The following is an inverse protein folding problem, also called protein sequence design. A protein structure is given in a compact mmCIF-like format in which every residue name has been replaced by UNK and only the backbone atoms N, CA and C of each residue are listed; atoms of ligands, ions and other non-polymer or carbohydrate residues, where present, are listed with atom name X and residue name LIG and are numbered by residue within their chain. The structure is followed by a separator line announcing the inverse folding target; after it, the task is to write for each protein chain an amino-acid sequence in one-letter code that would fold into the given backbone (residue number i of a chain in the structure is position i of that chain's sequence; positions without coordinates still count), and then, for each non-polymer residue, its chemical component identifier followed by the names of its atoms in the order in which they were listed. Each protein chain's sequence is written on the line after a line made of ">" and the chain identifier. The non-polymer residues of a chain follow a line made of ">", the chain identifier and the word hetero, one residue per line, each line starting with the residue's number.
data_IF_193573102387
#
_entry.id   IF_193573102387
#
_cell.length_a   1.000
_cell.length_b   1.000
_cell.length_c   1.000
_cell.angle_alpha   90.00
_cell.angle_beta   90.00
_cell.angle_gamma   90.00
#
_symmetry.space_group_name_H-M   'P 1'
#
loop_
_entity.id
_entity.type
_entity.pdbx_description
1 polymer ?
#
# COMPACT_ATOMS: atom_id res chain seq x y z
N UNK A 1 1.37 41.55 1.80
CA UNK A 1 0.20 39.84 1.61
C UNK A 1 0.55 38.82 1.92
N UNK A 2 1.39 38.44 2.32
CA UNK A 2 1.78 36.59 2.65
C UNK A 2 3.08 36.86 3.70
N UNK A 3 2.63 36.82 4.58
CA UNK A 3 3.27 36.25 6.25
C UNK A 3 2.71 35.53 7.33
N UNK A 4 1.10 35.49 6.56
CA UNK A 4 0.54 34.65 7.39
C UNK A 4 -0.15 33.24 7.05
N UNK A 5 0.93 32.91 5.79
CA UNK A 5 0.75 31.39 5.38
C UNK A 5 1.58 30.36 5.74
N UNK A 6 2.62 30.99 6.06
CA UNK A 6 3.66 30.21 6.68
C UNK A 6 3.36 29.48 8.39
N UNK A 7 2.67 30.54 8.88
CA UNK A 7 2.53 30.61 10.36
C UNK A 7 0.87 29.17 10.33
N UNK A 8 0.54 28.97 9.68
CA UNK A 8 -0.61 27.70 9.37
C UNK A 8 -0.15 26.40 8.99
N UNK A 9 0.98 26.60 8.63
CA UNK A 9 1.95 25.40 7.93
C UNK A 9 2.56 24.52 8.85
N UNK A 10 3.28 25.77 9.77
CA UNK A 10 4.37 25.58 10.97
C UNK A 10 3.58 24.87 12.79
N UNK A 11 1.90 25.11 12.35
CA UNK A 11 1.24 24.51 13.36
C UNK A 11 0.41 23.34 13.48
N UNK A 12 0.66 22.17 11.61
CA UNK A 12 0.10 21.20 11.58
C UNK A 12 0.79 20.29 11.76
N UNK A 13 2.65 20.14 12.33
CA UNK A 13 3.27 19.50 12.08
C UNK A 13 3.84 19.19 14.09
N UNK A 14 3.18 19.53 14.54
CA UNK A 14 2.98 19.84 16.24
C UNK A 14 2.01 18.74 16.34
N UNK A 15 0.56 18.33 16.01
CA UNK A 15 -0.77 17.69 15.93
C UNK A 15 -0.49 16.27 15.33
N UNK A 16 0.67 15.80 15.14
CA UNK A 16 1.04 14.32 14.78
C UNK A 16 0.81 13.02 15.70
N UNK A 17 -0.03 13.75 16.57
CA UNK A 17 -0.42 13.15 18.21
C UNK A 17 -1.92 12.84 18.31
N UNK A 18 -2.61 12.89 17.56
CA UNK A 18 -4.06 12.39 17.93
C UNK A 18 -4.77 11.36 17.46
N UNK A 19 -4.24 10.75 16.00
CA UNK A 19 -5.51 9.99 15.29
C UNK A 19 -5.12 8.82 15.31
N UNK A 20 -3.78 7.98 14.98
CA UNK A 20 -3.14 6.98 14.96
C UNK A 20 -2.76 6.30 16.30
N UNK A 21 -2.90 6.76 17.47
CA UNK A 21 -2.81 6.04 18.10
C UNK A 21 -4.48 6.04 18.94
N UNK A 22 -4.64 6.55 18.80
CA UNK A 22 -6.45 6.56 19.13
C UNK A 22 -7.34 5.16 18.13
N UNK A 23 -6.53 4.72 17.03
CA UNK A 23 -6.66 3.79 15.75
C UNK A 23 -5.93 2.38 16.49
N UNK A 24 -5.23 1.61 18.00
CA UNK A 24 -4.64 0.73 18.09
C UNK A 24 -5.55 0.13 19.52
N UNK A 25 -6.48 -1.11 19.16
CA UNK A 25 -6.72 -2.06 20.39
C UNK A 25 -6.10 -2.99 20.18
N UNK A 26 -5.36 -3.78 21.83
CA UNK A 26 -4.54 -4.52 22.13
C UNK A 26 -5.57 -6.01 21.85
N UNK A 27 -7.09 -5.66 21.48
CA UNK A 27 -8.47 -6.66 21.86
C UNK A 27 -8.78 -6.95 19.89
N UNK A 28 -8.35 -6.09 19.26
CA UNK A 28 -8.08 -6.49 17.63
C UNK A 28 -7.01 -7.05 16.92
N UNK A 29 -7.15 -8.21 17.08
CA UNK A 29 -6.21 -9.40 16.55
C UNK A 29 -5.87 -9.44 14.90
N UNK A 30 -4.77 -9.48 14.49
CA UNK A 30 -4.31 -9.62 12.96
C UNK A 30 -5.34 -10.73 12.37
N UNK A 31 -5.80 -11.45 13.10
CA UNK A 31 -6.43 -12.74 12.67
C UNK A 31 -8.01 -12.51 12.65
N UNK A 32 -8.70 -11.40 13.25
CA UNK A 32 -9.67 -10.52 12.90
C UNK A 32 -9.62 -9.92 11.98
N UNK A 33 -8.81 -8.84 11.41
CA UNK A 33 -7.91 -8.14 10.71
C UNK A 33 -8.69 -8.87 9.02
N UNK A 34 -7.73 -9.89 9.28
CA UNK A 34 -7.76 -10.83 8.16
C UNK A 34 -9.03 -11.44 7.40
N UNK A 35 -9.50 -12.34 8.42
CA UNK A 35 -10.48 -13.04 8.44
C UNK A 35 -12.13 -12.81 8.85
N UNK A 36 -12.91 -12.35 8.15
CA UNK A 36 -14.38 -11.56 8.38
C UNK A 36 -14.92 -12.99 9.45
N UNK A 37 -15.02 -14.00 9.32
CA UNK A 37 -15.70 -15.19 10.49
C UNK A 37 -15.06 -14.85 11.29
N UNK A 38 -14.05 -14.36 12.07
CA UNK A 38 -13.48 -14.23 12.95
C UNK A 38 -13.89 -12.57 13.45
N UNK A 39 -13.71 -11.90 13.10
CA UNK A 39 -14.23 -10.35 12.69
C UNK A 39 -15.45 -10.27 13.21
N UNK A 40 -16.78 -10.99 12.90
CA UNK A 40 -17.61 -11.07 12.77
C UNK A 40 -18.25 -11.65 14.68
N UNK A 41 -17.28 -12.36 15.08
CA UNK A 41 -17.50 -12.55 16.77
C UNK A 41 -16.84 -11.12 17.45
N UNK A 42 -16.48 -10.63 17.38
CA UNK A 42 -16.11 -9.13 17.61
C UNK A 42 -17.17 -8.82 18.83
N UNK A 43 -18.62 -9.19 18.89
CA UNK A 43 -19.39 -8.85 20.35
C UNK A 43 -19.05 -9.81 21.32
N UNK A 44 -18.65 -11.16 20.98
CA UNK A 44 -18.02 -11.99 21.92
C UNK A 44 -16.82 -11.46 23.13
N UNK A 45 -16.07 -10.55 22.03
CA UNK A 45 -14.36 -10.02 22.60
C UNK A 45 -15.10 -9.02 23.63
N UNK A 46 -15.67 -7.94 22.31
CA UNK A 46 -16.19 -6.52 23.45
C UNK A 46 -16.48 -6.77 24.52
N UNK A 47 -17.55 -8.15 24.87
CA UNK A 47 -18.23 -7.94 26.39
C UNK A 47 -17.09 -8.47 27.49
N UNK A 48 -15.73 -8.88 26.97
CA UNK A 48 -14.58 -8.97 27.89
C UNK A 48 -13.99 -8.04 28.33
N UNK A 49 -14.17 -7.13 27.68
CA UNK A 49 -13.46 -5.60 27.53
C UNK A 49 -14.22 -5.22 28.73
N UNK A 50 -13.45 -4.95 30.28
CA UNK A 50 -14.25 -4.03 31.02
C UNK A 50 -13.85 -2.58 31.22
N UNK A 51 -12.90 -2.22 30.93
CA UNK A 51 -12.75 -0.50 30.87
C UNK A 51 -13.97 -0.17 29.77
N UNK A 52 -14.26 1.49 30.11
CA UNK A 52 -14.92 1.52 29.24
C UNK A 52 -14.61 2.52 27.50
N UNK A 53 -13.50 2.86 27.79
CA UNK A 53 -12.51 3.62 26.92
C UNK A 53 -11.89 2.41 26.02
N UNK A 54 -11.57 1.56 25.95
CA UNK A 54 -10.90 0.61 25.38
C UNK A 54 -11.75 -0.38 25.05
N UNK A 55 -13.43 -0.42 25.43
CA UNK A 55 -14.09 -1.05 24.68
C UNK A 55 -14.58 -0.21 23.62
N UNK A 56 -14.84 1.38 23.74
CA UNK A 56 -15.33 2.19 23.08
C UNK A 56 -14.05 2.22 21.73
N UNK A 57 -12.74 1.90 21.94
CA UNK A 57 -11.86 2.15 20.81
C UNK A 57 -11.87 0.65 20.42
N UNK A 58 -12.21 -0.52 21.04
CA UNK A 58 -12.16 -1.70 20.38
C UNK A 58 -13.33 -1.59 19.24
N UNK A 59 -14.72 -1.28 19.40
CA UNK A 59 -15.83 -0.92 18.88
C UNK A 59 -15.48 0.16 17.72
N UNK A 60 -14.76 1.39 17.61
CA UNK A 60 -14.66 1.91 16.71
C UNK A 60 -13.30 1.37 15.93
N UNK A 61 -12.37 0.44 16.07
CA UNK A 61 -11.77 -0.25 15.55
C UNK A 61 -12.15 -1.09 14.72
N UNK A 62 -13.42 -2.16 14.90
CA UNK A 62 -14.14 -2.82 14.25
C UNK A 62 -14.99 -1.62 12.90
N UNK A 63 -15.42 -0.59 13.30
CA UNK A 63 -16.19 -0.36 12.62
C UNK A 63 -15.29 0.42 11.35
N UNK A 64 -14.11 0.30 11.65
CA UNK A 64 -13.01 1.20 11.19
C UNK A 64 -13.03 -0.30 9.79
N UNK A 65 -12.39 -1.45 10.56
CA UNK A 65 -12.01 -2.67 10.01
C UNK A 65 -13.69 -3.14 8.36
N UNK A 66 -14.28 -2.96 8.89
CA UNK A 66 -15.44 -3.66 8.50
C UNK A 66 -15.23 -2.23 6.87
N UNK A 67 -15.24 -1.20 7.25
CA UNK A 67 -15.12 0.13 6.20
C UNK A 67 -14.13 -0.35 5.38
N UNK A 68 -12.40 -0.27 5.92
CA UNK A 68 -11.74 -0.89 5.05
C UNK A 68 -12.01 -2.41 4.11
N UNK A 69 -12.69 -3.03 4.71
CA UNK A 69 -13.07 -4.55 3.79
C UNK A 69 -14.09 -4.06 2.83
N UNK A 70 -15.08 -3.29 3.29
CA UNK A 70 -15.96 -2.67 2.10
C UNK A 70 -15.37 -1.89 0.79
N UNK A 71 -14.15 -0.78 1.00
CA UNK A 71 -13.77 -0.10 0.13
C UNK A 71 -12.99 -1.33 -0.41
N UNK A 72 -12.09 -2.58 -0.06
CA UNK A 72 -11.21 -3.22 -1.01
C UNK A 72 -12.91 -3.91 -2.02
N UNK A 73 -13.89 -4.18 -1.75
CA UNK A 73 -15.04 -4.89 -2.06
C UNK A 73 -15.20 -4.37 -3.56
N UNK A 74 -15.78 -2.83 -3.24
CA UNK A 74 -15.87 -1.82 -4.06
C UNK A 74 -14.87 -1.14 -5.37
N UNK A 75 -13.50 -1.15 -4.56
CA UNK A 75 -12.69 -1.32 -5.49
C UNK A 75 -12.11 -2.76 -6.56
N UNK A 76 -12.59 -3.63 -6.17
CA UNK A 76 -12.50 -5.42 -6.84
C UNK A 76 -13.64 -5.12 -7.85
N UNK A 77 -14.79 -4.84 -7.47
CA UNK A 77 -16.05 -4.83 -8.25
C UNK A 77 -15.74 -3.79 -9.03
N UNK A 78 -15.05 -2.99 -9.28
CA UNK A 78 -15.02 -1.70 -10.60
C UNK A 78 -14.08 -2.31 -11.43
N UNK A 79 -12.71 -2.94 -11.01
CA UNK A 79 -11.94 -3.28 -11.74
C UNK A 79 -12.54 -4.86 -12.45
N UNK A 80 -12.83 -5.30 -11.62
CA UNK A 80 -14.29 -6.53 -12.38
C UNK A 80 -14.89 -6.03 -13.41
N UNK A 81 -15.64 -4.93 -13.29
CA UNK A 81 -17.29 -4.61 -14.24
C UNK A 81 -16.29 -4.15 -15.42
N UNK A 82 -15.12 -3.18 -15.65
CA UNK A 82 -14.61 -3.09 -16.74
C UNK A 82 -13.83 -4.30 -17.77
N UNK A 83 -13.18 -5.47 -16.95
CA UNK A 83 -12.99 -6.13 -17.36
C UNK A 83 -14.21 -7.45 -18.28
N UNK A 84 -15.37 -7.25 -17.51
CA UNK A 84 -16.32 -8.36 -18.01
C UNK A 84 -17.05 -6.96 -19.46
N UNK A 85 -16.92 -5.68 -19.54
CA UNK A 85 -17.11 -5.14 -20.26
C UNK A 85 -16.50 -5.45 -21.39
N UNK A 86 -14.59 -5.18 -21.21
CA UNK A 86 -14.00 -5.99 -22.59
C UNK A 86 -14.67 -7.16 -23.06
N UNK A 87 -14.83 -8.22 -22.14
CA UNK A 87 -14.85 -9.27 -22.26
C UNK A 87 -16.18 -9.08 -23.30
N UNK A 88 -17.37 -8.26 -22.75
CA UNK A 88 -18.68 -8.61 -23.80
C UNK A 88 -18.30 -8.16 -24.53
N UNK A 89 -17.51 -6.99 -25.03
CA UNK A 89 -17.26 -6.36 -26.39
C UNK A 89 -17.02 -7.52 -27.21
N UNK A 90 -16.07 -8.44 -27.02
CA UNK A 90 -15.54 -9.66 -28.13
C UNK A 90 -16.48 -10.27 -28.52
N UNK A 91 -17.48 -10.15 -27.92
CA UNK A 91 -18.99 -11.00 -28.36
C UNK A 91 -19.78 -10.42 -29.38
N UNK A 92 -20.19 -8.45 -29.29
CA UNK A 92 -20.91 -8.25 -29.59
C UNK A 92 -20.09 -6.41 -29.93
N UNK A 93 -20.54 -5.38 -30.50
CA UNK A 93 -19.97 -4.62 -31.28
C UNK A 93 -20.21 -3.28 -29.89
N UNK A 94 -21.74 -3.74 -30.12
CA UNK A 94 -22.49 -2.64 -28.70
C UNK A 94 -22.26 -3.16 -27.00
N UNK A 95 -22.04 -3.02 -26.48
CA UNK A 95 -21.91 -3.42 -24.93
C UNK A 95 -23.14 -3.13 -24.24
N UNK A 96 -24.24 -3.89 -24.73
CA UNK A 96 -26.08 -4.10 -23.95
C UNK A 96 -25.82 -4.32 -22.43
N UNK A 97 -25.97 -3.73 -21.48
CA UNK A 97 -26.21 -3.36 -20.06
C UNK A 97 -27.31 -3.41 -19.29
N UNK A 98 -28.16 -4.18 -20.04
CA UNK A 98 -29.46 -4.20 -19.86
C UNK A 98 -29.71 -5.06 -18.81
N UNK A 99 -28.94 -6.18 -18.48
CA UNK A 99 -29.27 -7.41 -17.58
C UNK A 99 -29.08 -6.77 -15.91
N UNK A 100 -28.50 -5.41 -16.10
CA UNK A 100 -27.71 -5.06 -14.66
C UNK A 100 -28.69 -4.18 -14.53
N UNK A 101 -30.04 -3.54 -15.86
CA UNK A 101 -31.43 -2.61 -14.80
C UNK A 101 -31.77 -3.26 -13.54
N UNK A 102 -32.37 -4.01 -13.30
CA UNK A 102 -32.92 -4.81 -12.35
C UNK A 102 -31.66 -5.41 -10.70
N UNK A 103 -30.58 -5.16 -10.77
CA UNK A 103 -29.62 -4.90 -10.04
C UNK A 103 -30.29 -4.00 -8.72
N UNK A 104 -30.48 -4.28 -7.39
CA UNK A 104 -30.83 -3.38 -6.72
C UNK A 104 -29.97 -2.63 -6.16
N UNK A 105 -29.44 -1.28 -6.13
CA UNK A 105 -28.50 -1.04 -5.51
C UNK A 105 -27.89 -1.37 -3.71
N UNK A 106 -26.70 -1.09 -3.70
CA UNK A 106 -25.46 -1.49 -2.28
C UNK A 106 -26.48 -0.06 -1.35
N UNK A 107 -27.51 -0.93 -0.29
CA UNK A 107 -28.31 -0.12 0.48
C UNK A 107 -27.54 0.77 1.64
N UNK A 108 -26.56 0.66 2.23
CA UNK A 108 -26.24 1.70 2.91
C UNK A 108 -24.47 1.78 2.63
N UNK A 109 -24.17 3.00 2.37
CA UNK A 109 -22.78 3.66 1.62
C UNK A 109 -22.87 4.75 2.34
N UNK A 110 -21.69 4.67 3.69
CA UNK A 110 -22.15 5.78 4.71
C UNK A 110 -19.97 5.69 4.85
N UNK A 111 -19.41 6.63 4.85
CA UNK A 111 -18.34 7.11 5.10
C UNK A 111 -17.97 6.70 6.81
N UNK A 112 -16.45 5.93 6.47
CA UNK A 112 -16.00 6.24 8.44
C UNK A 112 -15.56 7.58 8.75
N UNK A 113 -15.66 8.22 9.54
CA UNK A 113 -15.72 9.29 10.02
C UNK A 113 -15.53 8.94 11.77
N UNK A 114 -14.15 9.11 12.35
CA UNK A 114 -13.78 8.64 13.80
C UNK A 114 -14.32 9.50 14.67
N UNK A 115 -14.98 8.48 15.81
CA UNK A 115 -15.45 9.46 17.38
C UNK A 115 -14.31 9.67 17.86
N UNK A 116 -13.95 11.09 18.14
CA UNK A 116 -12.96 11.71 18.92
C UNK A 116 -13.58 11.54 20.47
N UNK A 117 -12.78 11.09 21.10
CA UNK A 117 -13.05 11.02 22.79
C UNK A 117 -11.52 10.69 23.40
N UNK A 118 -11.72 11.00 24.55
CA UNK A 118 -10.42 10.46 25.71
C UNK A 118 -10.76 9.81 26.68
N UNK A 119 -9.65 9.42 27.61
CA UNK A 119 -10.19 8.31 29.12
C UNK A 119 -10.98 8.81 29.74
N UNK A 120 -10.95 10.55 30.08
CA UNK A 120 -11.62 11.51 31.00
C UNK A 120 -13.09 11.96 30.62
N UNK A 121 -13.36 11.69 29.28
CA UNK A 121 -14.51 11.67 28.74
C UNK A 121 -15.75 11.31 29.30
N UNK A 122 -16.88 11.44 29.57
CA UNK A 122 -18.42 11.31 29.49
C UNK A 122 -18.88 10.47 28.46
N UNK A 123 -18.95 9.21 27.81
CA UNK A 123 -19.06 8.64 26.45
C UNK A 123 -20.37 7.77 26.61
N UNK A 124 -21.15 7.51 25.47
CA UNK A 124 -22.05 6.24 25.64
C UNK A 124 -21.56 5.48 24.84
N UNK A 125 -21.19 4.19 25.07
CA UNK A 125 -20.58 2.93 24.55
C UNK A 125 -22.06 2.14 23.50
N UNK A 126 -22.89 2.66 23.50
CA UNK A 126 -23.98 2.32 22.82
C UNK A 126 -23.47 2.73 21.19
N UNK A 127 -23.15 3.91 21.38
CA UNK A 127 -23.09 4.76 20.08
C UNK A 127 -21.97 4.23 19.19
N UNK A 128 -20.72 3.63 19.85
CA UNK A 128 -19.53 3.01 19.68
C UNK A 128 -19.92 1.69 18.79
N UNK A 129 -21.01 0.87 19.77
CA UNK A 129 -21.45 -0.25 19.28
C UNK A 129 -22.44 -0.26 18.28
N UNK A 130 -23.12 0.42 17.92
CA UNK A 130 -24.04 0.80 16.88
C UNK A 130 -23.76 1.16 15.42
N UNK A 131 -22.18 2.12 15.66
CA UNK A 131 -21.31 2.32 14.61
C UNK A 131 -20.62 0.78 14.35
N UNK A 132 -20.36 0.11 14.78
CA UNK A 132 -19.57 -1.22 14.43
C UNK A 132 -20.67 -1.99 13.99
N UNK A 133 -22.04 -2.06 14.57
CA UNK A 133 -22.98 -2.84 13.58
C UNK A 133 -23.37 -2.04 12.50
N UNK A 134 -23.36 -0.77 12.21
CA UNK A 134 -23.69 -0.56 10.92
C UNK A 134 -22.87 -0.91 9.87
N UNK A 135 -21.54 -0.18 10.24
CA UNK A 135 -20.48 -1.18 9.07
C UNK A 135 -20.32 -2.05 8.90
N UNK A 136 -20.57 -3.33 9.88
CA UNK A 136 -20.74 -4.78 9.85
C UNK A 136 -21.98 -5.11 8.67
N UNK A 137 -22.82 -4.49 8.90
CA UNK A 137 -24.43 -4.50 7.95
C UNK A 137 -23.56 -3.83 6.60
N UNK A 138 -23.29 -2.75 6.73
CA UNK A 138 -22.58 -2.25 5.03
C UNK A 138 -22.12 -2.95 4.17
N UNK A 139 -20.84 -3.86 4.98
CA UNK A 139 -20.40 -4.84 4.54
C UNK A 139 -20.94 -5.90 3.77
N UNK A 140 -21.41 -6.32 4.62
CA UNK A 140 -22.26 -7.79 4.18
C UNK A 140 -22.93 -7.61 2.89
N UNK A 141 -24.32 -6.08 3.11
CA UNK A 141 -24.64 -5.93 2.27
C UNK A 141 -24.40 -5.80 0.98
N UNK A 142 -22.83 -4.88 0.90
CA UNK A 142 -22.09 -4.67 -0.75
C UNK A 142 -22.00 -6.19 -0.70
N UNK A 143 -21.53 -6.98 0.28
CA UNK A 143 -20.65 -8.13 -0.28
C UNK A 143 -21.71 -9.20 -1.09
N UNK A 144 -23.09 -9.04 -0.84
CA UNK A 144 -24.43 -9.89 -1.17
C UNK A 144 -24.47 -8.85 -2.46
N UNK A 145 -24.38 -7.45 -2.69
CA UNK A 145 -24.56 -7.22 -4.33
C UNK A 145 -22.95 -7.46 -5.19
N UNK A 146 -22.43 -7.45 -4.70
CA UNK A 146 -21.59 -8.04 -5.37
C UNK A 146 -21.76 -9.37 -5.94
N UNK A 147 -21.94 -10.01 -4.92
CA UNK A 147 -21.75 -11.41 -5.58
C UNK A 147 -23.23 -11.52 -6.62
N UNK A 148 -24.06 -11.13 -6.65
CA UNK A 148 -25.27 -10.44 -7.14
C UNK A 148 -24.97 -10.06 -8.17
N UNK A 149 -23.66 -9.39 -8.70
CA UNK A 149 -23.60 -8.75 -10.26
C UNK A 149 -22.47 -9.28 -10.63
N UNK A 150 -21.91 -10.03 -9.79
CA UNK A 150 -20.62 -11.09 -10.95
C UNK A 150 -21.48 -12.30 -11.34
N UNK A 151 -22.41 -12.56 -10.68
CA UNK A 151 -23.51 -13.46 -10.75
C UNK A 151 -24.36 -13.26 -12.67
N UNK A 152 -24.53 -12.03 -12.40
CA UNK A 152 -25.17 -11.19 -13.43
C UNK A 152 -24.62 -11.13 -14.35
N UNK A 153 -22.83 -10.89 -14.94
CA UNK A 153 -22.26 -10.57 -15.80
C UNK A 153 -21.53 -11.96 -16.01
N UNK A 154 -21.47 -13.24 -15.43
CA UNK A 154 -21.59 -14.38 -15.52
C UNK A 154 -22.59 -15.04 -16.26
N UNK A 155 -23.44 -14.86 -16.13
CA UNK A 155 -25.20 -15.52 -17.22
C UNK A 155 -25.28 -14.46 -18.20
N UNK A 156 -24.82 -13.48 -18.39
CA UNK A 156 -24.78 -12.92 -19.97
C UNK A 156 -23.69 -13.39 -20.44
N UNK A 157 -22.46 -13.22 -20.44
CA UNK A 157 -21.35 -14.01 -21.07
C UNK A 157 -21.37 -15.73 -21.80
N UNK A 158 -22.36 -15.69 -20.54
CA UNK A 158 -22.94 -17.47 -20.94
C UNK A 158 -24.06 -17.44 -21.90
N UNK A 159 -24.75 -16.45 -22.22
CA UNK A 159 -26.05 -15.97 -22.89
C UNK A 159 -25.40 -15.70 -24.76
N UNK A 160 -24.13 -14.86 -24.12
CA UNK A 160 -24.01 -14.25 -25.53
C UNK A 160 -23.00 -15.58 -26.15
N UNK A 161 -22.37 -15.93 -25.34
CA UNK A 161 -21.66 -17.09 -26.09
C UNK A 161 -22.65 -18.37 -26.64
N UNK A 162 -23.83 -19.00 -26.19
CA UNK A 162 -24.52 -19.29 -26.63
C UNK A 162 -24.95 -18.77 -27.82
N UNK A 163 -25.20 -17.59 -28.32
CA UNK A 163 -25.95 -16.78 -29.53
C UNK A 163 -24.26 -17.51 -30.55
N UNK A 164 -23.30 -16.62 -29.93
CA UNK A 164 -22.25 -16.63 -31.12
C UNK A 164 -22.04 -18.18 -31.32
N UNK A 165 -22.27 -19.33 -30.90
CA UNK A 165 -22.15 -20.59 -31.07
C UNK A 165 -22.87 -21.18 -31.95
N UNK A 166 -23.96 -20.23 -32.22
CA UNK A 166 -25.06 -20.61 -33.74
C UNK A 166 -24.51 -20.08 -34.93
N UNK A 167 -23.66 -19.37 -34.73
CA UNK A 167 -23.09 -18.42 -35.50
C UNK A 167 -21.48 -18.96 -35.84
N UNK A 168 -20.81 -19.34 -35.42
CA UNK A 168 -19.20 -20.13 -35.61
C UNK A 168 -19.29 -21.10 -36.73
N UNK A 169 -20.25 -21.74 -37.56
CA UNK A 169 -19.83 -22.73 -38.56
C UNK A 169 -18.64 -22.51 -39.45
N UNK A 170 -17.41 -21.42 -39.27
CA UNK A 170 -17.00 -20.57 -40.33
C UNK A 170 -15.81 -20.11 -39.58
N UNK A 171 -15.49 -19.25 -38.29
CA UNK A 171 -14.25 -19.04 -38.25
C UNK A 171 -13.66 -19.26 -36.80
N UNK A 172 -12.30 -19.62 -36.60
CA UNK A 172 -11.21 -20.17 -35.73
C UNK A 172 -10.93 -18.61 -34.60
N UNK A 173 -12.32 -18.42 -34.49
CA UNK A 173 -12.30 -17.22 -32.78
C UNK A 173 -12.32 -18.55 -31.69
N UNK A 174 -11.79 -18.26 -30.76
CA UNK A 174 -11.82 -18.84 -29.29
C UNK A 174 -12.81 -18.62 -28.38
N UNK A 175 -13.59 -19.23 -27.73
CA UNK A 175 -14.77 -19.50 -27.10
C UNK A 175 -14.32 -19.53 -25.61
N UNK A 176 -14.54 -18.64 -24.71
CA UNK A 176 -14.69 -19.11 -23.12
C UNK A 176 -15.78 -19.45 -22.34
N UNK A 177 -15.88 -20.59 -21.66
CA UNK A 177 -16.86 -20.77 -20.76
C UNK A 177 -17.76 -20.34 -19.56
N UNK A 178 -16.27 -19.55 -19.34
CA UNK A 178 -16.66 -18.49 -18.40
C UNK A 178 -15.21 -17.64 -17.86
N UNK A 179 -15.59 -16.68 -17.38
CA UNK A 179 -14.75 -15.30 -16.66
C UNK A 179 -13.42 -16.39 -16.35
N UNK A 180 -13.57 -17.73 -15.74
CA UNK A 180 -12.20 -18.16 -14.85
C UNK A 180 -11.98 -19.09 -16.23
N UNK A 181 -12.36 -19.15 -17.27
CA UNK A 181 -11.80 -19.76 -18.29
C UNK A 181 -11.37 -18.89 -19.64
N UNK A 182 -11.88 -17.15 -18.97
CA UNK A 182 -11.18 -16.40 -20.17
C UNK A 182 -9.82 -15.86 -19.68
N UNK A 183 -9.68 -15.75 -18.11
CA UNK A 183 -8.73 -15.65 -17.34
C UNK A 183 -7.38 -16.84 -17.57
N UNK A 184 -7.77 -17.61 -17.28
CA UNK A 184 -7.12 -18.88 -17.33
C UNK A 184 -6.69 -19.23 -18.69
N UNK A 185 -7.12 -18.89 -20.04
CA UNK A 185 -6.81 -18.78 -21.37
C UNK A 185 -6.05 -17.28 -21.42
N UNK A 186 -5.66 -16.29 -20.89
CA UNK A 186 -5.27 -15.39 -20.62
C UNK A 186 -4.15 -15.57 -20.35
N UNK A 187 -3.79 -16.41 -19.15
CA UNK A 187 -2.91 -17.16 -17.80
C UNK A 187 -2.21 -17.76 -19.01
N UNK A 188 -2.80 -18.91 -19.27
CA UNK A 188 -2.29 -19.87 -20.48
C UNK A 188 -1.83 -19.66 -21.62
N UNK A 189 -1.98 -17.80 -22.46
CA UNK A 189 -1.44 -17.61 -23.70
C UNK A 189 -0.11 -16.46 -23.29
N UNK A 190 0.16 -16.03 -21.39
CA UNK A 190 1.32 -15.85 -20.99
C UNK A 190 1.80 -16.33 -20.42
N UNK A 191 1.64 -18.01 -20.21
CA UNK A 191 2.15 -18.93 -20.02
C UNK A 191 4.06 -19.42 -20.60
N UNK A 192 3.61 -18.96 -21.90
CA UNK A 192 4.77 -19.03 -23.08
C UNK A 192 5.63 -18.06 -23.21
N UNK A 193 5.64 -17.15 -22.66
CA UNK A 193 6.98 -15.95 -22.42
C UNK A 193 7.15 -14.88 -21.27
N UNK A 194 7.95 -14.46 -20.54
CA UNK A 194 7.87 -13.66 -19.46
C UNK A 194 7.34 -11.85 -20.21
N UNK A 195 6.17 -11.60 -20.14
CA UNK A 195 5.34 -10.43 -20.79
C UNK A 195 5.85 -9.37 -20.07
N UNK A 196 7.07 -9.07 -20.23
CA UNK A 196 7.25 -7.37 -20.33
C UNK A 196 6.07 -6.66 -20.86
N UNK A 197 5.41 -6.17 -19.75
CA UNK A 197 4.22 -5.20 -20.16
C UNK A 197 5.12 -3.60 -20.12
N UNK A 198 5.20 -2.48 -21.13
CA UNK A 198 5.88 -1.21 -20.69
C UNK A 198 5.51 -0.75 -21.21
N UNK A 199 4.81 0.10 -20.26
CA UNK A 199 4.02 1.46 -20.94
C UNK A 199 4.94 3.07 -20.92
N UNK A 200 4.86 3.80 -21.79
CA UNK A 200 5.52 4.97 -22.42
C UNK A 200 4.15 6.30 -21.72
N UNK A 201 5.34 7.25 -21.27
CA UNK A 201 4.36 8.92 -21.05
C UNK A 201 4.21 9.48 -22.51
N UNK A 202 3.82 10.86 -22.21
CA UNK A 202 3.92 11.47 -23.81
C UNK A 202 4.89 12.12 -24.31
N UNK A 203 6.30 12.03 -23.61
CA UNK A 203 7.77 12.20 -24.23
C UNK A 203 8.34 10.71 -24.80
N UNK A 204 7.40 9.36 -25.09
CA UNK A 204 7.64 8.63 -25.31
C UNK A 204 8.93 7.79 -24.56
N UNK A 205 9.27 8.16 -22.92
CA UNK A 205 9.79 7.55 -22.43
C UNK A 205 9.23 6.78 -21.53
N UNK A 206 9.73 5.17 -21.34
CA UNK A 206 9.31 4.25 -20.61
C UNK A 206 8.88 5.02 -18.77
N UNK A 207 7.74 4.73 -18.77
CA UNK A 207 6.79 5.53 -17.98
C UNK A 207 6.85 4.02 -16.64
N UNK A 208 6.56 3.08 -17.06
CA UNK A 208 5.99 1.99 -15.74
C UNK A 208 6.84 0.58 -17.06
N UNK A 209 7.24 -0.10 -16.20
CA UNK A 209 7.40 -1.47 -16.73
C UNK A 209 6.85 -2.28 -15.67
N UNK A 210 6.08 -3.52 -16.21
CA UNK A 210 4.84 -4.36 -15.48
C UNK A 210 5.38 -5.98 -15.76
N UNK A 211 5.44 -7.09 -14.60
CA UNK A 211 6.31 -8.27 -15.13
C UNK A 211 5.53 -9.52 -14.14
N UNK A 212 5.36 -10.43 -14.40
CA UNK A 212 5.35 -11.80 -13.20
C UNK A 212 6.33 -12.51 -13.27
N UNK A 213 6.52 -12.97 -11.74
CA UNK A 213 7.16 -13.75 -11.68
C UNK A 213 7.28 -14.38 -10.59
N UNK A 214 6.99 -16.00 -10.95
CA UNK A 214 6.78 -17.28 -9.60
C UNK A 214 5.75 -16.48 -8.68
N UNK A 215 4.57 -16.21 -9.62
CA UNK A 215 3.13 -16.00 -8.99
C UNK A 215 2.73 -14.17 -8.63
N UNK A 216 3.96 -13.48 -8.18
CA UNK A 216 3.63 -12.36 -7.81
C UNK A 216 3.79 -11.16 -9.19
N UNK A 217 3.07 -10.06 -8.16
CA UNK A 217 3.21 -9.30 -9.85
C UNK A 217 4.41 -8.15 -9.45
N UNK A 218 5.08 -7.88 -10.14
CA UNK A 218 6.48 -6.89 -10.29
C UNK A 218 5.72 -5.82 -11.42
N UNK A 219 6.06 -4.40 -10.41
CA UNK A 219 5.89 -3.10 -11.30
C UNK A 219 7.16 -2.52 -11.40
N UNK A 220 7.81 -1.33 -12.26
CA UNK A 220 8.81 -0.69 -11.86
C UNK A 220 8.31 0.38 -12.45
N UNK A 221 8.34 1.50 -11.30
CA UNK A 221 8.10 3.15 -12.36
C UNK A 221 9.63 3.67 -12.61
N UNK A 222 9.57 4.43 -13.41
CA UNK A 222 10.84 5.32 -13.66
C UNK A 222 10.66 7.00 -13.77
N UNK A 223 11.30 7.54 -13.00
CA UNK A 223 11.42 8.93 -12.76
C UNK A 223 12.26 9.65 -13.72
N UNK A 224 12.29 10.81 -14.41
CA UNK A 224 13.26 11.06 -15.19
C UNK A 224 13.52 12.96 -14.72
N UNK A 225 14.88 13.53 -15.07
CA UNK A 225 14.76 14.81 -14.77
C UNK A 225 14.55 15.34 -16.06
N UNK A 226 13.93 16.84 -16.13
CA UNK A 226 13.08 17.32 -16.73
C UNK A 226 14.26 17.66 -17.78
N UNK A 227 15.40 17.97 -18.01
CA UNK A 227 16.12 19.04 -18.47
C UNK A 227 16.91 18.25 -19.70
N UNK A 228 17.44 17.01 -19.10
CA UNK A 228 18.10 16.21 -20.16
C UNK A 228 16.94 14.52 -19.93
N UNK A 229 16.35 14.09 -19.32
CA UNK A 229 15.30 13.24 -19.65
C UNK A 229 15.97 11.61 -18.99
N UNK A 230 17.38 12.13 -18.29
CA UNK A 230 18.03 11.05 -18.01
C UNK A 230 17.27 10.22 -16.78
N UNK A 231 17.10 9.59 -16.30
CA UNK A 231 16.57 8.42 -15.44
C UNK A 231 17.63 8.96 -14.13
N UNK A 232 16.34 9.67 -12.81
CA UNK A 232 16.60 10.49 -11.90
C UNK A 232 16.68 9.26 -10.94
N UNK A 233 15.38 8.19 -10.50
CA UNK A 233 15.18 7.30 -10.30
C UNK A 233 14.05 6.27 -10.24
N UNK A 234 14.19 5.32 -10.27
CA UNK A 234 13.47 4.18 -10.06
C UNK A 234 12.80 3.87 -8.75
N UNK A 235 11.71 3.19 -8.97
CA UNK A 235 10.72 2.39 -7.69
C UNK A 235 10.17 1.23 -8.06
N UNK A 236 10.61 0.30 -7.67
CA UNK A 236 10.34 -0.91 -7.81
C UNK A 236 9.20 -2.08 -6.58
N UNK A 237 8.08 -2.31 -7.50
CA UNK A 237 6.86 -3.03 -6.49
C UNK A 237 6.99 -3.85 -6.53
N UNK A 238 6.01 -5.22 -5.86
CA UNK A 238 5.94 -6.19 -5.55
C UNK A 238 4.34 -6.60 -4.65
N UNK A 239 3.68 -6.87 -5.43
CA UNK A 239 2.12 -6.93 -5.08
C UNK A 239 1.44 -5.14 -4.75
N UNK A 240 1.97 -4.41 -5.47
CA UNK A 240 1.27 -2.95 -4.78
C UNK A 240 2.36 -2.49 -3.26
N UNK A 241 3.29 -3.42 -3.38
CA UNK A 241 4.29 -2.92 -1.82
C UNK A 241 5.43 -2.65 -2.69
N UNK A 242 6.24 -1.71 -2.09
CA UNK A 242 7.69 -0.72 -2.46
C UNK A 242 8.27 -1.88 -1.79
N UNK A 243 9.06 -2.32 -2.75
CA UNK A 243 10.56 -3.03 -2.00
C UNK A 243 11.80 -2.68 -2.56
N UNK A 244 11.93 -1.60 -3.66
CA UNK A 244 13.19 -1.50 -3.90
C UNK A 244 13.12 0.54 -4.29
N UNK A 245 13.91 1.49 -4.26
CA UNK A 245 13.55 2.86 -4.70
C UNK A 245 15.51 3.02 -4.57
N UNK A 246 15.49 2.63 -6.52
CA UNK A 246 16.72 3.24 -6.57
C UNK A 246 17.56 4.95 -7.10
N UNK A 247 18.19 5.62 -6.37
CA UNK A 247 18.26 6.88 -6.80
C UNK A 247 19.54 6.99 -7.63
N UNK A 248 19.57 7.76 -8.79
CA UNK A 248 20.76 8.15 -9.58
C UNK A 248 21.02 9.06 -9.72
N UNK A 249 20.46 9.89 -9.70
CA UNK A 249 20.84 11.66 -9.40
C UNK A 249 20.23 12.34 -8.09
N UNK A 250 21.14 12.39 -7.63
CA UNK A 250 20.96 13.50 -6.14
C UNK A 250 21.87 14.39 -5.85
N UNK A 251 21.65 15.33 -5.15
CA UNK A 251 22.66 15.79 -4.39
C UNK A 251 23.71 15.87 -3.05
N UNK A 252 24.45 15.28 -3.38
CA UNK A 252 25.54 14.77 -2.30
C UNK A 252 25.41 15.69 -0.72
N UNK A 253 25.02 17.20 -1.75
CA UNK A 253 25.45 17.63 -0.21
C UNK A 253 24.24 17.80 0.72
N UNK A 254 22.69 17.33 0.14
CA UNK A 254 21.78 17.10 0.64
C UNK A 254 21.67 15.45 1.55
N UNK A 255 22.53 14.77 0.97
CA UNK A 255 22.89 13.00 1.80
C UNK A 255 23.73 13.51 2.94
N UNK A 256 22.87 13.56 4.24
CA UNK A 256 23.39 13.35 5.64
C UNK A 256 24.34 12.15 5.48
N UNK A 257 24.23 11.42 4.97
CA UNK A 257 25.45 10.17 5.05
C UNK A 257 26.34 10.59 4.29
N UNK A 258 26.64 11.04 3.50
CA UNK A 258 27.78 11.36 2.33
C UNK A 258 28.09 12.40 2.53
N UNK A 259 27.36 13.33 2.81
CA UNK A 259 28.30 14.46 3.62
C UNK A 259 28.31 14.61 4.59
N UNK A 260 28.38 13.60 6.11
CA UNK A 260 29.06 13.38 7.08
C UNK A 260 30.14 12.71 6.52
N UNK A 261 30.66 11.71 5.78
CA UNK A 261 31.89 11.43 4.88
C UNK A 261 32.63 12.27 4.51
N UNK A 262 32.09 13.30 3.92
CA UNK A 262 33.10 14.44 3.09
C UNK A 262 33.38 15.14 3.93
N UNK A 263 32.84 15.47 5.07
CA UNK A 263 32.87 16.44 5.98
C UNK A 263 34.16 16.35 7.06
N UNK A 264 34.55 14.95 7.61
CA UNK A 264 35.23 13.94 8.37
C UNK A 264 36.27 14.25 8.25
N UNK A 265 37.05 14.73 6.67
CA UNK A 265 38.31 14.87 6.35
C UNK A 265 38.67 13.37 6.00
N UNK A 266 37.89 12.60 5.46
CA UNK A 266 38.07 11.33 4.84
C UNK A 266 38.70 11.12 3.43
N UNK A 267 39.89 10.81 3.69
CA UNK A 267 40.87 10.37 2.61
C UNK A 267 39.91 9.36 1.32
N UNK A 268 38.56 8.97 1.55
CA UNK A 268 37.38 8.83 0.84
C UNK A 268 37.63 9.26 -0.51
N UNK A 269 38.28 8.65 -1.39
CA UNK A 269 38.45 9.37 -2.85
C UNK A 269 37.32 8.87 -3.89
N UNK A 270 36.12 9.06 -3.37
CA UNK A 270 34.84 9.68 -4.18
C UNK A 270 35.58 9.32 -5.63
N UNK A 271 35.34 8.48 -6.33
CA UNK A 271 35.59 8.55 -7.83
C UNK A 271 33.99 9.59 -8.02
N UNK A 272 34.29 10.47 -8.63
CA UNK A 272 33.11 11.50 -8.61
C UNK A 272 31.92 10.79 -9.55
N UNK A 273 32.74 10.16 -10.22
CA UNK A 273 31.65 9.23 -11.49
C UNK A 273 30.79 8.72 -10.76
N UNK A 274 29.35 9.26 -10.51
CA UNK A 274 28.27 8.38 -10.03
C UNK A 274 28.10 7.60 -9.05
N UNK A 275 27.65 8.32 -8.16
CA UNK A 275 27.24 7.42 -6.43
C UNK A 275 25.63 7.05 -7.03
N UNK A 276 25.22 6.25 -6.87
CA UNK A 276 23.34 6.12 -6.51
C UNK A 276 23.19 5.40 -5.56
N UNK A 277 22.33 5.22 -4.91
CA UNK A 277 21.55 4.68 -4.06
C UNK A 277 20.61 3.67 -3.89
N UNK A 278 20.60 2.50 -3.32
CA UNK A 278 19.28 1.68 -2.75
C UNK A 278 18.72 1.50 -1.51
N UNK A 279 17.65 2.57 -1.66
CA UNK A 279 16.53 2.36 -0.47
C UNK A 279 15.45 1.00 -0.53
N UNK A 280 15.90 0.08 0.68
CA UNK A 280 14.84 -1.00 0.94
C UNK A 280 13.74 -1.07 2.11
N UNK A 281 12.50 -1.61 1.59
CA UNK A 281 11.12 -1.21 2.15
C UNK A 281 10.41 -2.34 2.99
N UNK A 282 10.50 -2.32 3.93
CA UNK A 282 9.94 -3.84 4.72
C UNK A 282 8.08 -3.85 4.14
N UNK A 283 7.72 -5.12 4.63
CA UNK A 283 6.18 -4.97 4.43
C UNK A 283 5.06 -4.38 5.32
N UNK A 284 5.80 -3.11 5.66
CA UNK A 284 5.20 -1.65 6.06
C UNK A 284 5.48 -0.75 5.37
N UNK A 285 6.03 -0.57 3.98
CA UNK A 285 6.13 -0.03 3.48
C UNK A 285 7.22 1.18 4.44
N UNK A 286 7.74 0.98 5.41
CA UNK A 286 9.19 1.62 6.21
C UNK A 286 10.47 1.38 5.25
N UNK A 287 11.20 2.34 5.52
CA UNK A 287 12.03 2.30 5.05
C UNK A 287 13.41 1.70 6.23
N UNK A 288 13.68 0.35 5.46
CA UNK A 288 14.68 -0.51 6.90
C UNK A 288 16.33 -0.22 6.77
N UNK A 289 16.49 0.03 5.42
CA UNK A 289 17.85 -0.35 4.72
C UNK A 289 18.30 0.90 3.80
N UNK A 290 19.03 1.68 3.57
CA UNK A 290 19.84 2.33 2.37
C UNK A 290 21.15 1.95 2.04
N UNK A 291 21.18 1.60 0.92
CA UNK A 291 22.89 1.20 0.56
C UNK A 291 23.40 1.95 -0.50
N UNK A 292 24.16 2.62 -0.39
CA UNK A 292 25.39 3.61 -1.24
C UNK A 292 26.34 2.83 -1.70
N UNK A 293 25.96 3.34 -3.33
CA UNK A 293 27.26 2.87 -4.55
C UNK A 293 28.15 3.45 -5.17
N UNK A 294 29.12 3.12 -5.48
CA UNK A 294 29.67 3.56 -6.49
C UNK A 294 28.90 3.62 -7.87
N UNK A 295 29.90 4.19 -9.21
CA UNK A 295 28.80 3.75 -10.65
C UNK A 295 29.79 2.43 -10.62
N UNK A 296 30.87 1.53 -9.98
CA UNK A 296 31.29 0.61 -10.76
C UNK A 296 30.42 -0.62 -10.25
N UNK A 297 30.03 -0.43 -9.19
CA UNK A 297 28.75 -1.20 -8.58
C UNK A 297 29.34 -1.65 -6.64
N UNK A 298 30.58 -1.03 -6.61
CA UNK A 298 31.14 -1.15 -5.18
C UNK A 298 29.87 -0.31 -4.27
N UNK A 299 29.83 -0.85 -3.00
CA UNK A 299 29.00 -0.22 -1.62
C UNK A 299 29.76 0.61 -1.06
N UNK A 300 29.73 1.52 -0.70
CA UNK A 300 30.15 2.72 -0.05
C UNK A 300 30.28 2.29 1.62
N UNK A 301 28.64 2.11 1.98
CA UNK A 301 28.40 1.75 3.34
C UNK A 301 26.56 1.81 3.26
N UNK A 302 26.41 1.73 4.62
CA UNK A 302 24.69 1.73 4.69
C UNK A 302 24.23 2.44 5.75
N UNK A 303 22.81 2.45 5.69
CA UNK A 303 22.01 2.67 6.92
C UNK A 303 21.36 1.27 7.34
N UNK A 304 20.77 1.34 8.35
CA UNK A 304 19.95 -0.21 8.56
C UNK A 304 19.48 0.83 9.87
N UNK A 305 18.12 0.71 9.77
CA UNK A 305 16.71 1.24 10.46
C UNK A 305 16.07 0.06 11.61
N UNK A 306 16.43 0.28 12.55
CA UNK A 306 15.59 -0.59 13.25
C UNK A 306 14.45 -0.75 14.08
N UNK A 307 13.14 -1.39 13.58
CA UNK A 307 11.69 -0.80 14.31
C UNK A 307 11.86 -1.70 15.49
N UNK A 308 10.53 -1.85 16.52
CA UNK A 308 9.66 -2.13 17.18
C UNK A 308 8.63 -2.41 16.72
N UNK A 309 8.05 -3.51 17.21
CA UNK A 309 6.91 -4.25 16.70
C UNK A 309 6.44 -3.83 15.22
N UNK A 310 7.42 -3.82 14.29
CA UNK A 310 7.39 -3.39 12.74
C UNK A 310 6.86 -1.97 12.52
N UNK A 311 6.75 -1.13 13.67
CA UNK A 311 6.28 0.61 13.11
C UNK A 311 7.06 1.58 13.35
N UNK A 312 7.50 1.26 14.88
CA UNK A 312 8.15 2.13 15.58
C UNK A 312 9.75 2.13 15.67
N UNK A 313 10.46 3.23 15.02
CA UNK A 313 11.95 3.42 14.86
C UNK A 313 12.24 3.80 16.28
N UNK A 314 13.25 2.56 16.50
CA UNK A 314 14.01 2.38 17.45
C UNK A 314 15.81 2.67 17.59
N UNK A 315 15.89 2.72 16.60
CA UNK A 315 17.62 2.78 16.20
C UNK A 315 18.25 2.94 14.46
N UNK A 316 18.84 3.39 14.69
CA UNK A 316 19.62 4.00 12.97
C UNK A 316 21.07 3.76 13.13
N UNK A 317 21.59 2.71 12.88
CA UNK A 317 22.92 2.54 12.65
C UNK A 317 23.64 2.39 11.42
N UNK A 318 24.94 3.60 11.35
CA UNK A 318 25.58 3.94 9.72
C UNK A 318 26.97 2.94 9.57
N UNK A 319 27.43 2.33 8.89
CA UNK A 319 28.27 1.32 8.38
C UNK A 319 29.36 2.24 7.08
N UNK A 320 30.30 1.66 6.92
CA UNK A 320 31.25 2.38 6.17
C UNK A 320 31.93 -0.09 5.48
N UNK A 321 32.66 0.65 4.78
CA UNK A 321 33.76 -0.76 4.27
C UNK A 321 32.52 -1.84 3.45
N UNK A 322 31.38 -1.99 2.66
CA UNK A 322 30.83 -2.81 2.79
C UNK A 322 29.64 -2.90 3.48
N UNK A 323 29.27 -1.83 4.62
CA UNK A 323 28.24 -2.64 5.57
C UNK A 323 28.73 -2.81 6.78
N UNK A 324 30.20 -3.61 6.72
CA UNK A 324 30.77 -4.07 8.02
C UNK A 324 31.55 -3.13 9.60
N UNK A 325 31.69 -1.39 8.78
CA UNK A 325 32.57 -1.19 10.06
C UNK A 325 31.38 -0.19 10.36
N UNK A 326 30.84 -0.49 11.68
CA UNK A 326 29.90 0.51 12.21
C UNK A 326 30.72 2.19 12.63
N UNK A 327 29.74 3.07 12.14
CA UNK A 327 30.51 4.46 12.06
C UNK A 327 29.66 5.58 13.15
N UNK A 328 28.05 5.27 13.31
CA UNK A 328 27.40 5.89 14.25
C UNK A 328 26.48 5.26 14.17
N UNK A 329 25.57 5.21 15.60
CA UNK A 329 24.40 4.16 16.33
C UNK A 329 23.69 5.28 16.80
N UNK A 330 22.44 5.87 16.44
CA UNK A 330 21.57 6.22 16.87
C UNK A 330 20.50 5.38 17.85
N UNK A 331 20.29 5.47 19.37
CA UNK A 331 19.33 4.61 20.11
C UNK A 331 18.09 5.71 20.64
N UNK A 332 17.11 5.31 20.34
CA UNK A 332 15.73 6.18 20.85
C UNK A 332 15.76 5.61 22.50
N UNK A 333 15.90 5.94 23.63
CA UNK A 333 16.10 5.98 24.77
C UNK A 333 15.11 6.72 25.89
N UNK A 334 14.41 6.06 26.28
CA UNK A 334 13.37 7.09 27.46
C UNK A 334 14.20 7.71 28.64
N UNK A 335 14.12 8.98 28.71
CA UNK A 335 14.88 9.48 29.50
C UNK A 335 13.33 10.29 30.66
N UNK A 336 13.87 9.35 31.83
CA UNK A 336 12.45 9.61 33.22
C UNK A 336 12.81 11.29 33.69
N UNK A 337 13.87 11.80 33.23
CA UNK A 337 13.87 13.14 33.31
C UNK A 337 12.99 13.98 33.29
N UNK A 338 12.98 14.21 31.72
CA UNK A 338 12.43 14.73 30.53
C UNK A 338 10.63 14.11 30.28
N UNK A 339 10.63 12.96 30.51
CA UNK A 339 9.56 12.12 30.31
C UNK A 339 9.54 11.55 29.06
N UNK A 340 10.20 11.84 28.19
CA UNK A 340 10.47 11.83 26.59
C UNK A 340 11.18 11.02 25.86
N UNK A 341 10.88 10.35 25.21
CA UNK A 341 12.17 9.78 23.95
C UNK A 341 13.17 10.14 23.33
N UNK A 342 14.90 10.18 23.76
CA UNK A 342 15.30 10.84 23.70
C UNK A 342 16.34 10.38 22.67
N UNK A 343 17.12 10.78 21.38
CA UNK A 343 18.21 9.68 20.58
C UNK A 343 19.19 10.24 21.20
N UNK A 344 20.10 8.84 21.21
CA UNK A 344 21.23 8.94 21.97
C UNK A 344 22.78 8.53 20.75
N UNK A 345 23.37 9.36 20.35
CA UNK A 345 24.35 9.38 19.11
C UNK A 345 25.81 8.30 20.06
N UNK A 346 25.66 7.43 19.58
CA UNK A 346 27.37 6.84 19.31
C UNK A 346 27.98 6.89 18.31
N UNK A 347 29.83 7.54 18.42
CA UNK A 347 30.34 7.50 17.41
C UNK A 347 31.46 6.50 17.88
N UNK A 348 31.57 5.60 16.91
CA UNK A 348 33.00 4.50 16.62
C UNK A 348 33.69 4.76 15.90
N UNK A 349 33.95 6.02 15.24
CA UNK A 349 35.22 6.17 14.63
C UNK A 349 35.86 7.43 15.70
N UNK A 350 37.11 7.74 15.60
CA UNK A 350 37.72 8.87 16.55
C UNK A 350 38.26 9.50 14.85
#
# INVERSE_FOLDING_TARGET
>A
MSLYFYLTLGLLINLGFSEFDLLRSKYLTDDMVLDISKLDKYPKIARKIFNKYEKAKFYQMIAYTYYIKYQDLTNELESLEKQFQVLIQEYSDEVNLDFLKNNESAGIQNEFVPILFSEDDSFSIKLFKAKAGMFKKQYHEYRGYFNQKINLYNKELKELRNSKMVDLNNSNQKIYDDYNQFILNQESSKYNEPGLNTIFNDDELINEINWYSDESFFQRKFYYTKVNNNIKMTVDYKDNSIVLETVYIFDISDDRFLSFLMNEKNDVNFDSNGIFYNKYYNKFNQLFKTVYYQANGNIIGCILNFFEEELKLVGENWYIDDCQNKIREFKNKYDPKTQKYIWLESKYWN
#
